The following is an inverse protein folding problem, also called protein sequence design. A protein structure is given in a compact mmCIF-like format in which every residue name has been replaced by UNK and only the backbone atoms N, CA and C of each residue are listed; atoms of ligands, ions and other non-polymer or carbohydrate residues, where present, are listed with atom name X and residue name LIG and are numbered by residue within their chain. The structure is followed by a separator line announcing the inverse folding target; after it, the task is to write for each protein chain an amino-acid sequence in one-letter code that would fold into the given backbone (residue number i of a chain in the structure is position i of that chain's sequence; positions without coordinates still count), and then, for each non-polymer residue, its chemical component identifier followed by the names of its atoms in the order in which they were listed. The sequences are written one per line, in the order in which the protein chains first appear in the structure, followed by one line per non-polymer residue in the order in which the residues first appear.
data_IF_128630821371
#
_entry.id   IF_128630821371
#
_cell.length_a   1.000
_cell.length_b   1.000
_cell.length_c   1.000
_cell.angle_alpha   90.00
_cell.angle_beta   90.00
_cell.angle_gamma   90.00
#
_symmetry.space_group_name_H-M   'P 1'
#
loop_
_entity.id
_entity.type
_entity.pdbx_description
1 polymer ?
#
# COMPACT_ATOMS: atom_id res chain seq x y z
N UNK A 1 -45.94 -1.21 -17.84
CA UNK A 1 -44.83 -1.63 -18.11
C UNK A 1 -43.69 -0.57 -17.92
N UNK A 2 -42.45 -1.44 -17.76
CA UNK A 2 -41.13 -1.45 -17.51
C UNK A 2 -40.73 -0.15 -16.20
N UNK A 3 -40.01 -0.60 -15.46
CA UNK A 3 -39.85 -0.35 -14.69
C UNK A 3 -37.90 -0.56 -14.83
N UNK A 4 -37.02 0.52 -14.65
CA UNK A 4 -35.87 0.77 -15.31
C UNK A 4 -35.12 0.23 -13.77
N UNK A 5 -34.36 -0.85 -13.27
CA UNK A 5 -33.60 -1.25 -12.55
C UNK A 5 -32.14 -0.15 -12.89
N UNK A 6 -31.53 0.15 -12.20
CA UNK A 6 -30.20 0.84 -12.34
C UNK A 6 -29.37 -0.37 -11.99
N UNK A 7 -28.63 -0.47 -13.02
CA UNK A 7 -27.43 -2.07 -12.82
C UNK A 7 -26.64 -1.63 -12.36
N UNK A 8 -26.18 -1.97 -10.83
CA UNK A 8 -24.66 -1.88 -10.21
C UNK A 8 -24.21 -2.80 -10.48
N UNK A 9 -22.72 -2.24 -11.18
CA UNK A 9 -21.86 -2.98 -11.85
C UNK A 9 -21.13 -3.05 -10.01
N UNK A 10 -21.64 -4.64 -9.78
CA UNK A 10 -20.41 -5.83 -9.36
C UNK A 10 -19.39 -5.65 -9.90
N UNK A 11 -18.16 -5.09 -9.09
CA UNK A 11 -17.09 -5.66 -9.57
C UNK A 11 -17.06 -7.44 -9.22
N UNK A 12 -16.60 -7.92 -10.02
CA UNK A 12 -16.35 -8.94 -10.13
C UNK A 12 -15.02 -9.75 -9.43
N UNK A 13 -14.94 -10.69 -8.69
CA UNK A 13 -13.97 -11.04 -7.67
C UNK A 13 -12.45 -12.19 -8.60
N UNK A 14 -12.87 -12.02 -9.84
CA UNK A 14 -12.26 -12.77 -10.76
C UNK A 14 -10.80 -12.41 -10.83
N UNK A 15 -10.28 -11.44 -10.88
CA UNK A 15 -8.86 -11.24 -12.07
C UNK A 15 -7.59 -10.83 -10.73
N UNK A 16 -7.53 -10.97 -9.92
CA UNK A 16 -6.46 -10.56 -8.96
C UNK A 16 -5.72 -11.99 -9.09
N UNK A 17 -4.63 -12.20 -9.76
CA UNK A 17 -3.55 -13.06 -9.85
C UNK A 17 -2.76 -13.24 -8.99
N UNK A 18 -2.75 -12.55 -7.84
CA UNK A 18 -1.70 -12.22 -6.49
C UNK A 18 -0.80 -13.01 -6.70
N UNK A 19 0.00 -13.03 -7.67
CA UNK A 19 1.35 -14.05 -8.00
C UNK A 19 2.57 -13.08 -7.47
N UNK A 20 2.16 -11.77 -8.11
CA UNK A 20 3.46 -10.84 -7.40
C UNK A 20 3.57 -10.57 -5.89
N UNK A 21 2.12 -11.02 -5.04
CA UNK A 21 2.82 -10.72 -4.05
C UNK A 21 3.75 -11.94 -3.30
N UNK A 22 3.72 -12.96 -3.81
CA UNK A 22 4.88 -13.61 -3.11
C UNK A 22 5.80 -13.10 -3.84
N UNK A 23 6.37 -12.60 -5.03
CA UNK A 23 7.39 -12.27 -5.94
C UNK A 23 7.92 -11.21 -4.72
N UNK A 24 6.97 -10.06 -4.64
CA UNK A 24 7.56 -9.03 -4.02
C UNK A 24 7.76 -9.44 -2.49
N UNK A 25 7.17 -10.53 -1.96
CA UNK A 25 7.53 -10.77 -0.42
C UNK A 25 9.08 -10.79 -0.39
N UNK A 26 10.24 -11.28 -0.97
CA UNK A 26 10.85 -11.24 -1.10
C UNK A 26 11.62 -10.20 -0.93
N UNK A 27 11.49 -9.07 -1.45
CA UNK A 27 12.21 -7.63 -1.40
C UNK A 27 12.09 -6.70 -0.28
N UNK A 28 13.16 -7.46 0.40
CA UNK A 28 13.32 -7.19 1.91
C UNK A 28 14.05 -5.93 2.31
N UNK A 29 15.15 -5.23 1.54
CA UNK A 29 15.21 -3.81 1.41
C UNK A 29 14.49 -3.20 0.88
N UNK A 30 13.68 -3.08 0.22
CA UNK A 30 12.58 -2.28 -0.09
C UNK A 30 11.43 -1.95 1.12
N UNK A 31 11.30 -2.93 1.84
CA UNK A 31 10.60 -3.21 3.23
C UNK A 31 10.93 -2.39 4.28
N UNK A 32 12.42 -2.90 4.08
CA UNK A 32 13.12 -1.80 5.35
C UNK A 32 13.22 -0.37 5.01
N UNK A 33 13.51 -0.06 3.69
CA UNK A 33 12.93 1.48 3.25
C UNK A 33 12.18 1.92 3.65
N UNK A 34 11.02 1.58 3.03
CA UNK A 34 10.00 2.58 3.26
C UNK A 34 9.50 2.49 4.81
N UNK A 35 9.80 0.95 5.53
CA UNK A 35 8.81 0.86 6.53
C UNK A 35 9.94 1.66 7.78
N UNK A 36 11.20 2.13 7.33
CA UNK A 36 11.86 2.82 8.08
C UNK A 36 11.60 4.82 8.44
N UNK A 37 11.03 4.87 7.04
CA UNK A 37 10.33 6.06 6.40
C UNK A 37 9.28 6.33 7.55
N UNK A 38 8.69 5.97 7.13
CA UNK A 38 6.82 5.74 7.91
C UNK A 38 6.87 5.32 9.21
N UNK A 39 7.96 4.65 10.21
CA UNK A 39 8.33 4.61 11.00
C UNK A 39 7.81 5.14 12.66
N UNK A 40 8.15 6.92 12.48
CA UNK A 40 7.56 7.83 13.52
C UNK A 40 6.57 8.19 13.52
N UNK A 41 5.38 7.42 12.14
CA UNK A 41 3.68 7.66 11.85
C UNK A 41 3.01 6.35 12.52
N UNK A 42 3.60 5.13 12.80
CA UNK A 42 3.30 4.01 13.28
C UNK A 42 2.79 3.89 14.31
N UNK A 43 2.18 3.41 14.98
CA UNK A 43 1.86 3.19 16.67
C UNK A 43 0.12 3.37 16.98
N UNK A 44 0.14 2.38 17.90
CA UNK A 44 -1.66 2.12 18.44
C UNK A 44 -2.11 1.38 17.90
N UNK A 45 -3.28 1.30 17.80
CA UNK A 45 -4.31 0.60 16.97
C UNK A 45 -4.36 0.50 15.51
N UNK A 46 -3.40 -0.38 14.80
CA UNK A 46 -2.98 -0.18 13.44
C UNK A 46 -4.18 -0.55 12.44
N UNK A 47 -4.65 -0.24 11.84
CA UNK A 47 -5.39 -0.91 10.25
C UNK A 47 -4.47 -0.82 9.15
N UNK A 48 -4.00 -1.94 8.79
CA UNK A 48 -3.72 -2.18 7.33
C UNK A 48 -3.99 -2.91 6.30
N UNK A 49 -4.85 -1.92 5.38
CA UNK A 49 -5.98 -1.55 4.70
C UNK A 49 -4.89 -2.73 3.55
N UNK A 50 -5.74 -3.94 3.02
CA UNK A 50 -5.23 -4.52 1.50
C UNK A 50 -3.98 -5.70 2.17
N UNK A 51 -4.09 -6.03 3.19
CA UNK A 51 -2.93 -6.70 3.78
C UNK A 51 -1.94 -7.87 3.32
N UNK A 52 -3.11 -8.22 2.40
CA UNK A 52 -2.39 -9.76 1.46
C UNK A 52 -2.21 -10.79 2.64
N UNK A 53 -0.61 -10.92 2.43
CA UNK A 53 0.16 -11.75 2.84
C UNK A 53 0.70 -12.07 4.72
N UNK A 54 0.50 -10.25 4.72
CA UNK A 54 0.62 -9.52 5.97
C UNK A 54 2.51 -8.90 5.99
N UNK A 55 2.49 -9.37 5.20
CA UNK A 55 3.83 -8.71 5.06
C UNK A 55 4.17 -7.01 5.49
N UNK A 56 3.39 -6.16 5.52
CA UNK A 56 3.89 -5.05 6.33
C UNK A 56 3.75 -5.40 7.92
N UNK A 57 2.65 -5.92 8.31
CA UNK A 57 2.51 -6.43 9.82
C UNK A 57 3.99 -6.90 11.02
N UNK A 58 4.20 -8.04 9.85
CA UNK A 58 5.70 -8.65 9.95
C UNK A 58 6.92 -7.54 10.18
N UNK A 59 7.18 -6.52 8.92
CA UNK A 59 8.11 -5.82 9.41
C UNK A 59 7.80 -4.63 10.17
N UNK A 60 6.56 -4.29 11.48
CA UNK A 60 6.79 -3.53 12.61
C UNK A 60 6.45 -4.33 13.58
N UNK A 61 6.89 -6.09 13.41
CA UNK A 61 6.45 -6.92 14.46
C UNK A 61 7.00 -7.03 16.06
N UNK A 62 8.51 -6.10 15.59
CA UNK A 62 8.89 -6.02 17.12
C UNK A 62 9.02 -4.40 17.69
N UNK A 63 8.11 -3.78 16.82
CA UNK A 63 7.60 -2.72 17.44
C UNK A 63 7.11 -2.47 19.35
N UNK A 64 6.96 -2.11 19.94
CA UNK A 64 6.32 -1.62 21.37
C UNK A 64 5.39 -0.48 21.30
N UNK A 65 5.74 0.39 19.91
CA UNK A 65 4.64 1.19 20.38
C UNK A 65 3.09 0.74 19.34
N UNK A 66 3.06 -0.45 18.89
CA UNK A 66 1.62 -1.37 18.28
C UNK A 66 1.06 -1.88 19.34
N UNK A 67 -0.06 -1.48 19.63
CA UNK A 67 -0.97 -2.32 20.61
C UNK A 67 -1.72 -3.07 20.11
N UNK A 68 -2.64 -3.02 18.67
CA UNK A 68 -2.98 -3.94 18.23
C UNK A 68 -2.53 -3.86 16.39
N UNK A 69 -2.76 -5.19 15.99
CA UNK A 69 -2.62 -4.87 14.30
C UNK A 69 -3.53 -5.51 13.61
N UNK A 70 -4.74 -4.97 13.08
CA UNK A 70 -5.74 -5.13 12.05
C UNK A 70 -5.73 -5.41 10.78
N UNK A 71 -5.23 -7.02 10.19
CA UNK A 71 -5.33 -6.79 8.89
C UNK A 71 -6.37 -7.47 8.20
N UNK A 72 -6.63 -6.33 7.33
CA UNK A 72 -7.95 -6.22 6.42
C UNK A 72 -7.94 -6.52 5.24
N UNK A 73 -8.23 -7.78 4.80
CA UNK A 73 -8.08 -8.25 3.26
C UNK A 73 -9.12 -8.91 2.43
N UNK A 74 -10.07 -7.71 1.63
CA UNK A 74 -10.89 -8.43 0.81
C UNK A 74 -11.02 -9.74 0.08
N UNK A 75 -9.85 -10.35 -0.31
CA UNK A 75 -9.98 -11.69 -0.52
C UNK A 75 -9.83 -12.97 0.82
N UNK A 76 -10.72 -13.69 0.44
CA UNK A 76 -11.33 -14.87 1.06
C UNK A 76 -9.77 -15.57 1.15
N UNK A 77 -9.23 -16.00 0.19
CA UNK A 77 -7.90 -16.82 0.25
C UNK A 77 -6.93 -16.25 0.73
N UNK A 78 -6.74 -15.06 0.65
CA UNK A 78 -5.25 -14.51 1.05
C UNK A 78 -5.76 -14.29 2.76
N UNK A 79 -6.96 -13.80 3.15
CA UNK A 79 -7.58 -13.66 4.17
C UNK A 79 -7.48 -15.09 4.96
N UNK A 80 -7.78 -15.95 4.65
CA UNK A 80 -7.36 -17.31 5.13
C UNK A 80 -6.01 -17.71 5.06
N UNK A 81 -5.09 -17.32 4.25
CA UNK A 81 -3.62 -17.52 4.22
C UNK A 81 -3.14 -16.68 5.66
N UNK A 82 -3.50 -15.84 5.72
CA UNK A 82 -2.89 -14.88 6.49
C UNK A 82 -3.48 -15.51 7.85
N UNK A 83 -4.68 -15.73 8.49
CA UNK A 83 -4.80 -16.59 9.02
C UNK A 83 -4.65 -17.25 10.06
N UNK A 84 -4.02 -18.86 8.93
CA UNK A 84 -3.51 -19.48 9.18
C UNK A 84 -1.77 -18.99 10.02
N UNK A 85 -1.43 -17.94 9.04
CA UNK A 85 -0.03 -17.69 9.52
C UNK A 85 -0.02 -17.26 10.88
N UNK A 86 -0.65 -16.40 11.33
CA UNK A 86 -1.31 -15.79 12.50
C UNK A 86 -1.17 -16.79 13.51
N UNK A 87 -2.25 -17.75 13.17
CA UNK A 87 -2.31 -19.06 13.90
C UNK A 87 -1.35 -20.34 14.60
N UNK A 88 -0.61 -20.06 13.32
CA UNK A 88 0.70 -20.82 13.44
C UNK A 88 2.22 -20.17 14.35
N UNK A 89 1.70 -18.84 14.34
CA UNK A 89 2.80 -17.93 15.26
C UNK A 89 3.41 -16.94 14.10
N UNK A 90 3.48 -17.18 12.88
CA UNK A 90 4.07 -16.71 11.90
C UNK A 90 4.02 -14.99 11.73
N UNK A 91 3.04 -14.61 12.76
CA UNK A 91 3.04 -12.91 12.82
C UNK A 91 3.14 -12.57 14.41
N UNK A 92 2.75 -11.23 14.87
CA UNK A 92 2.83 -11.01 16.32
C UNK A 92 1.43 -11.46 16.55
N UNK A 93 1.09 -12.01 18.20
CA UNK A 93 0.36 -12.03 18.72
C UNK A 93 -1.08 -11.04 18.56
N UNK A 94 -0.33 -10.13 18.66
CA UNK A 94 -1.21 -8.93 18.59
C UNK A 94 -1.88 -8.44 17.38
N UNK A 95 -1.36 -9.57 16.34
CA UNK A 95 -2.06 -9.75 15.04
C UNK A 95 -3.62 -10.10 14.97
N UNK A 96 -4.35 -9.59 13.86
CA UNK A 96 -5.69 -10.43 13.95
C UNK A 96 -6.11 -10.10 12.51
N UNK A 97 -6.37 -11.00 11.86
CA UNK A 97 -7.10 -11.33 10.15
C UNK A 97 -8.19 -11.05 10.32
N UNK A 98 -9.36 -9.88 9.29
CA UNK A 98 -10.42 -9.76 8.94
C UNK A 98 -10.47 -9.64 7.36
N UNK A 99 -11.80 -10.72 7.17
CA UNK A 99 -12.11 -10.58 5.85
C UNK A 99 -13.20 -9.30 5.34
N UNK A 100 -12.92 -8.50 4.69
CA UNK A 100 -13.89 -7.29 4.24
C UNK A 100 -13.01 -6.01 3.48
N UNK A 101 -13.42 -4.65 3.50
CA UNK A 101 -12.80 -3.37 3.29
C UNK A 101 -13.19 -2.39 4.28
N UNK A 102 -12.86 -1.59 3.84
CA UNK A 102 -12.94 -0.67 5.07
C UNK A 102 -14.63 -0.59 5.08
N UNK A 103 -15.59 -0.37 4.42
CA UNK A 103 -16.71 -0.23 5.00
C UNK A 103 -17.59 -1.03 5.65
N UNK A 104 -16.58 -2.44 5.46
CA UNK A 104 -17.24 -3.87 6.64
C UNK A 104 -17.21 -3.31 7.99
N UNK A 105 -16.11 -2.45 7.95
CA UNK A 105 -15.56 -2.39 9.59
C UNK A 105 -16.74 -1.57 10.37
N UNK A 106 -17.16 -1.55 11.74
CA UNK A 106 -17.89 -0.96 12.47
C UNK A 106 -17.66 0.83 12.63
N UNK A 107 -18.44 1.14 12.03
CA UNK A 107 -18.60 2.95 11.76
C UNK A 107 -17.87 3.50 13.20
N UNK A 108 -18.25 2.82 14.70
CA UNK A 108 -17.48 3.53 15.98
C UNK A 108 -15.86 2.87 15.62
N UNK A 109 -15.18 1.89 15.27
CA UNK A 109 -13.58 1.53 15.63
C UNK A 109 -13.27 2.78 15.03
N UNK A 110 -12.06 3.06 15.73
CA UNK A 110 -11.49 3.94 15.68
C UNK A 110 -9.41 3.70 15.46
N UNK A 111 -8.95 3.85 14.87
CA UNK A 111 -7.26 3.91 14.58
C UNK A 111 -6.46 4.74 15.05
N UNK A 112 -4.93 4.99 15.41
CA UNK A 112 -4.32 5.26 16.11
C UNK A 112 -3.28 5.65 14.52
N UNK A 113 -3.50 4.40 14.10
CA UNK A 113 -2.82 4.64 12.47
C UNK A 113 -3.60 3.75 11.04
N UNK A 114 -3.81 3.87 10.13
CA UNK A 114 -3.93 3.66 8.89
C UNK A 114 -3.09 3.66 8.17
N UNK A 115 -2.70 2.27 7.38
CA UNK A 115 -2.25 2.21 6.14
C UNK A 115 -2.61 1.48 5.09
N UNK A 116 -2.35 2.03 3.56
CA UNK A 116 -2.53 1.70 2.54
C UNK A 116 -1.10 1.68 1.66
N UNK A 117 -0.49 0.31 2.12
CA UNK A 117 0.54 -0.06 1.09
C UNK A 117 0.18 -0.79 0.24
N UNK A 118 0.73 -0.45 -0.93
CA UNK A 118 0.35 -0.57 -2.42
C UNK A 118 -0.93 -1.04 -2.55
N UNK A 119 -1.98 -0.19 -2.44
CA UNK A 119 -3.56 -0.72 -2.34
C UNK A 119 -4.34 -0.02 -2.84
N UNK A 120 -4.00 1.45 -2.74
CA UNK A 120 -5.02 2.24 -3.31
C UNK A 120 -5.00 2.80 -4.71
N UNK A 121 -3.97 2.51 -5.70
CA UNK A 121 -4.12 1.95 -7.39
C UNK A 121 -4.85 1.26 -7.40
N UNK A 122 -5.25 0.25 -6.56
CA UNK A 122 -6.38 -0.83 -6.94
C UNK A 122 -8.10 -0.23 -6.77
N UNK A 123 -7.94 0.94 -6.15
CA UNK A 123 -9.64 1.69 -5.82
C UNK A 123 -9.78 2.36 -6.91
N UNK A 124 -10.98 2.03 -7.46
CA UNK A 124 -11.37 2.91 -8.30
C UNK A 124 -12.02 4.57 -7.72
N UNK A 125 -12.75 4.12 -7.04
CA UNK A 125 -13.41 5.81 -5.79
C UNK A 125 -12.05 5.84 -4.96
N UNK A 126 -10.74 6.52 -5.27
CA UNK A 126 -9.43 6.57 -4.17
C UNK A 126 -10.23 7.59 -3.20
N UNK A 127 -10.86 8.80 -3.49
CA UNK A 127 -11.46 9.53 -2.88
C UNK A 127 -12.71 9.05 -1.69
N UNK A 128 -12.99 8.58 -2.18
CA UNK A 128 -14.40 7.76 -1.11
C UNK A 128 -13.82 7.11 -0.36
N UNK A 129 -12.79 5.80 -0.60
CA UNK A 129 -12.31 5.33 0.20
C UNK A 129 -11.08 6.00 1.05
N UNK A 130 -10.70 7.27 0.81
CA UNK A 130 -9.75 7.70 2.18
C UNK A 130 -10.26 8.50 2.70
N UNK A 131 -11.85 8.95 2.02
CA UNK A 131 -12.58 9.44 3.10
C UNK A 131 -13.74 8.25 4.41
N UNK A 132 -13.77 7.28 3.75
CA UNK A 132 -14.79 6.26 4.56
C UNK A 132 -13.30 5.77 6.46
N UNK A 133 -11.70 5.63 5.63
CA UNK A 133 -10.45 5.25 6.26
C UNK A 133 -10.68 6.85 7.19
N UNK A 134 -10.39 8.36 7.11
CA UNK A 134 -10.23 9.74 7.53
C UNK A 134 -11.19 9.38 8.72
N UNK A 135 -12.49 8.86 8.49
CA UNK A 135 -13.48 8.62 9.86
C UNK A 135 -13.28 7.86 10.53
N UNK A 136 -12.35 6.98 10.55
CA UNK A 136 -11.73 5.59 11.24
C UNK A 136 -11.03 6.15 12.08
N UNK A 137 -10.21 7.54 11.74
CA UNK A 137 -8.97 7.68 12.39
C UNK A 137 -9.16 8.49 13.72
N UNK A 138 -8.46 8.02 14.77
CA UNK A 138 -8.66 8.58 15.94
C UNK A 138 -8.02 10.09 15.87
N UNK A 139 -8.24 11.14 17.12
CA UNK A 139 -7.66 12.45 16.75
C UNK A 139 -6.35 12.51 17.19
N UNK A 140 -4.98 12.89 16.46
CA UNK A 140 -4.06 13.26 16.20
C UNK A 140 -3.60 11.63 15.76
N UNK A 141 -3.67 10.78 15.32
CA UNK A 141 -3.59 9.52 14.55
C UNK A 141 -3.72 9.85 13.27
N UNK A 142 -2.70 9.00 12.11
CA UNK A 142 -2.17 8.90 10.64
C UNK A 142 -2.71 8.14 9.65
N UNK A 143 -3.44 8.50 9.15
CA UNK A 143 -3.18 8.37 7.57
C UNK A 143 -2.16 7.86 6.63
N UNK A 144 -1.39 6.87 6.55
CA UNK A 144 -0.34 6.55 5.89
C UNK A 144 -0.98 6.10 4.16
N UNK A 145 0.00 6.46 2.81
CA UNK A 145 -0.38 6.01 1.39
C UNK A 145 0.83 5.93 1.51
N UNK A 146 1.12 4.86 0.88
CA UNK A 146 2.19 4.41 -0.55
C UNK A 146 1.80 3.62 -1.34
N UNK A 147 1.80 4.61 -2.78
CA UNK A 147 1.74 3.77 -4.25
C UNK A 147 2.33 4.26 -5.17
N UNK A 148 2.62 3.38 -5.91
CA UNK A 148 3.13 3.77 -7.45
C UNK A 148 3.41 5.06 -7.85
N UNK A 149 4.19 5.69 -8.41
CA UNK A 149 4.66 6.92 -8.75
C UNK A 149 4.28 7.85 -10.25
N UNK A 150 4.24 8.44 -10.45
CA UNK A 150 4.44 9.43 -12.29
C UNK A 150 3.22 8.17 -13.04
N UNK A 151 2.78 8.68 -13.43
CA UNK A 151 1.14 8.14 -14.45
C UNK A 151 2.01 7.88 -16.11
N UNK A 152 3.23 8.78 -16.04
CA UNK A 152 4.25 8.53 -17.27
C UNK A 152 4.68 7.01 -16.97
N UNK A 153 4.96 6.74 -15.55
CA UNK A 153 5.57 5.38 -15.94
C UNK A 153 4.49 3.97 -15.83
N UNK A 154 3.32 4.14 -15.91
CA UNK A 154 1.96 3.62 -16.32
C UNK A 154 2.72 2.18 -17.15
N UNK A 155 2.94 0.87 -17.00
CA UNK A 155 3.44 0.01 -18.02
C UNK A 155 2.14 -1.30 -17.85
N UNK A 156 1.95 -2.10 -18.61
CA UNK A 156 1.80 -3.53 -19.06
C UNK A 156 2.13 -4.06 -17.49
N UNK A 157 2.91 -3.71 -16.64
CA UNK A 157 3.12 -4.81 -15.51
C UNK A 157 1.38 -4.36 -14.71
N UNK A 158 1.53 -3.15 -14.43
CA UNK A 158 0.37 -1.63 -13.88
C UNK A 158 -1.08 -3.01 -14.04
N UNK A 159 -1.00 -2.73 -15.07
CA UNK A 159 -2.50 -3.39 -16.20
C UNK A 159 -2.77 -4.94 -15.65
N UNK A 160 -1.50 -5.30 -15.82
CA UNK A 160 -1.64 -7.10 -15.42
C UNK A 160 -1.74 -7.07 -13.75
N UNK A 161 -1.13 -6.54 -12.90
CA UNK A 161 -1.93 -6.70 -11.62
C UNK A 161 -3.17 -5.96 -11.06
N UNK A 162 -3.54 -5.02 -12.07
CA UNK A 162 -5.03 -4.79 -11.93
C UNK A 162 -4.96 -2.74 -11.37
N UNK A 163 -3.78 -2.41 -11.92
CA UNK A 163 -3.78 -0.92 -11.16
C UNK A 163 -4.38 0.00 -11.88
N UNK A 164 -5.34 0.48 -11.32
CA UNK A 164 -6.09 2.01 -11.89
C UNK A 164 -5.77 2.96 -12.14
N UNK A 165 -4.62 3.06 -11.32
CA UNK A 165 -3.38 4.58 -11.75
C UNK A 165 -2.57 4.39 -10.91
N UNK A 166 -1.17 5.39 -11.20
CA UNK A 166 -0.52 5.51 -10.55
C UNK A 166 -0.45 7.07 -10.18
N UNK A 167 0.08 7.78 -9.11
CA UNK A 167 -0.23 8.60 -7.86
C UNK A 167 1.58 9.98 -8.85
N UNK A 168 0.73 10.81 -8.76
CA UNK A 168 2.09 12.12 -8.51
C UNK A 168 1.56 12.76 -6.62
N UNK A 169 2.64 13.49 -6.46
CA UNK A 169 2.11 14.14 -5.11
C UNK A 169 1.09 14.80 -5.23
N UNK A 170 0.45 15.58 -6.34
CA UNK A 170 -0.45 16.65 -6.67
C UNK A 170 -1.97 15.63 -6.46
N UNK A 171 -1.94 14.62 -7.25
CA UNK A 171 -3.21 13.99 -7.39
C UNK A 171 -3.42 12.90 -6.15
N UNK A 172 -2.27 12.05 -5.52
CA UNK A 172 -2.13 11.79 -3.95
C UNK A 172 -3.12 12.74 -3.33
N UNK A 173 -2.14 14.37 -3.19
CA UNK A 173 -2.64 14.87 -2.08
C UNK A 173 -4.32 15.38 -2.28
N UNK A 174 -5.06 15.34 -3.73
CA UNK A 174 -5.95 15.21 -4.27
C UNK A 174 -7.32 14.48 -3.63
N UNK A 175 -6.56 13.15 -3.49
CA UNK A 175 -7.13 11.88 -3.27
C UNK A 175 -7.84 11.96 -1.51
N UNK A 176 -6.67 12.53 -0.48
CA UNK A 176 -6.91 13.19 1.03
C UNK A 176 -7.88 13.50 1.00
N UNK A 177 -8.38 13.22 2.27
CA UNK A 177 -9.46 14.46 2.65
C UNK A 177 -9.05 15.84 3.25
N UNK A 178 -10.25 16.65 2.96
CA UNK A 178 -9.46 17.92 3.33
C UNK A 178 -9.68 18.37 5.15
N UNK A 179 -10.13 17.30 5.57
CA UNK A 179 -10.18 17.19 7.32
C UNK A 179 -8.92 16.88 7.49
N UNK A 180 -8.53 16.10 7.00
CA UNK A 180 -7.00 15.65 7.11
C UNK A 180 -5.29 16.53 7.10
N UNK A 181 -4.68 17.13 7.70
CA UNK A 181 -3.51 17.90 7.31
C UNK A 181 -2.51 17.19 7.33
N UNK A 182 -1.79 17.38 5.86
CA UNK A 182 -0.70 16.90 5.41
C UNK A 182 0.21 17.04 6.37
N UNK A 183 1.18 15.87 7.09
CA UNK A 183 2.42 15.64 7.49
C UNK A 183 3.47 15.73 6.49
N UNK A 184 3.85 14.88 5.33
CA UNK A 184 4.45 14.40 4.57
C UNK A 184 4.28 14.15 2.80
N UNK A 185 4.85 14.67 2.10
CA UNK A 185 4.64 14.01 0.80
C UNK A 185 5.70 13.86 -0.11
N UNK A 186 6.44 12.99 -0.15
CA UNK A 186 7.81 12.54 -1.06
C UNK A 186 7.30 11.42 -2.28
N UNK A 187 8.74 11.61 -2.72
CA UNK A 187 9.02 10.17 -3.21
C UNK A 187 10.24 9.49 -3.59
N UNK A 188 9.86 8.04 -3.30
CA UNK A 188 10.91 6.92 -2.52
C UNK A 188 11.21 6.05 -4.03
N UNK A 189 12.44 5.73 -3.88
CA UNK A 189 13.41 4.49 -4.42
C UNK A 189 13.80 5.66 -5.98
N UNK A 190 14.50 6.69 -5.74
CA UNK A 190 14.74 7.47 -7.24
C UNK A 190 15.55 6.50 -8.55
N UNK A 191 16.76 5.65 -7.86
CA UNK A 191 17.14 4.84 -9.03
C UNK A 191 16.24 3.56 -9.38
N UNK A 192 15.10 2.96 -8.99
CA UNK A 192 13.88 2.54 -9.04
C UNK A 192 13.36 3.40 -10.23
N UNK A 193 13.11 4.66 -10.17
CA UNK A 193 12.50 5.67 -11.05
C UNK A 193 13.50 5.18 -12.07
N UNK A 194 14.67 5.68 -12.43
CA UNK A 194 15.10 5.48 -13.85
C UNK A 194 15.27 4.10 -14.15
N UNK A 195 15.26 3.13 -13.48
CA UNK A 195 15.08 1.42 -13.86
C UNK A 195 13.89 1.23 -14.61
N UNK A 196 12.84 2.09 -14.02
CA UNK A 196 11.31 2.11 -14.65
C UNK A 196 10.73 2.44 -15.69
N UNK A 197 12.00 3.57 -15.85
CA UNK A 197 11.67 4.82 -17.01
C UNK A 197 12.83 3.58 -18.20
N UNK A 198 13.82 2.92 -18.09
CA UNK A 198 14.54 2.22 -18.95
C UNK A 198 13.21 1.12 -19.22
N UNK A 199 12.68 0.32 -18.90
CA UNK A 199 12.06 -0.34 -18.58
C UNK A 199 10.92 -0.22 -19.53
N UNK A 200 10.19 0.91 -19.48
CA UNK A 200 8.86 1.55 -20.00
C UNK A 200 9.99 2.03 -21.45
N UNK A 201 10.77 2.43 -21.97
CA UNK A 201 11.43 3.08 -22.92
C UNK A 201 11.82 1.66 -23.87
N UNK A 202 12.57 0.70 -23.27
CA UNK A 202 13.35 -0.45 -23.82
C UNK A 202 12.71 -1.67 -23.89
N UNK A 203 12.34 -2.11 -22.81
CA UNK A 203 11.86 -3.81 -22.61
C UNK A 203 10.52 -3.85 -22.28
N UNK A 204 9.82 -2.96 -22.37
CA UNK A 204 8.31 -3.47 -22.06
C UNK A 204 7.87 -4.22 -21.32
N UNK A 205 8.47 -4.94 -20.82
CA UNK A 205 8.00 -6.05 -19.92
C UNK A 205 6.83 -6.02 -19.04
N UNK A 206 5.95 -7.05 -19.09
CA UNK A 206 4.71 -7.45 -18.46
C UNK A 206 4.60 -7.80 -17.00
N UNK A 207 5.84 -8.99 -16.74
CA UNK A 207 6.27 -9.39 -15.64
C UNK A 207 7.74 -8.79 -15.06
N UNK A 208 8.50 -8.31 -14.19
CA UNK A 208 9.62 -9.12 -13.61
C UNK A 208 9.79 -10.31 -13.14
N UNK A 209 11.21 -11.13 -13.26
CA UNK A 209 11.42 -12.22 -12.73
C UNK A 209 12.48 -12.18 -11.31
N UNK A 210 12.43 -13.04 -10.43
CA UNK A 210 12.64 -12.95 -9.50
C UNK A 210 14.11 -12.26 -9.37
N UNK A 211 14.91 -12.92 -10.46
CA UNK A 211 15.89 -12.52 -10.74
C UNK A 211 16.34 -10.71 -10.61
N UNK A 212 15.54 -10.07 -11.22
CA UNK A 212 15.21 -8.85 -11.54
C UNK A 212 15.08 -7.79 -10.16
N UNK A 213 13.98 -8.71 -9.57
CA UNK A 213 13.12 -8.02 -8.46
C UNK A 213 14.63 -8.03 -7.04
N UNK A 214 15.39 -9.04 -7.07
CA UNK A 214 16.35 -9.28 -6.52
C UNK A 214 18.09 -8.75 -6.63
N UNK A 215 17.75 -7.86 -8.10
CA UNK A 215 18.80 -7.47 -7.96
C UNK A 215 18.37 -5.29 -8.27
N UNK A 216 16.78 -5.59 -8.51
CA UNK A 216 16.58 -4.39 -8.04
C UNK A 216 16.65 -4.08 -6.21
N UNK A 217 16.07 -4.97 -5.36
CA UNK A 217 16.51 -5.24 -4.24
C UNK A 217 17.31 -5.13 -3.21
N UNK A 218 18.56 -5.63 -3.83
CA UNK A 218 19.87 -6.21 -3.36
C UNK A 218 20.68 -4.85 -3.48
N UNK A 219 20.62 -4.39 -5.10
CA UNK A 219 21.42 -3.29 -5.62
C UNK A 219 20.86 -2.17 -5.79
N UNK A 220 19.73 -1.85 -6.24
CA UNK A 220 19.38 -0.67 -6.40
C UNK A 220 18.48 0.18 -5.06
N UNK A 221 17.56 -0.52 -4.48
CA UNK A 221 17.43 0.28 -3.18
C UNK A 221 17.83 0.43 -2.04
N UNK A 222 19.42 -0.03 -2.11
CA UNK A 222 20.13 0.52 -0.74
C UNK A 222 20.78 1.78 -1.72
N UNK A 223 21.04 2.04 -2.77
CA UNK A 223 21.49 3.32 -3.01
C UNK A 223 20.46 4.50 -3.63
N UNK A 224 19.13 4.05 -3.72
CA UNK A 224 17.75 5.10 -3.57
C UNK A 224 17.80 5.10 -1.96
N UNK A 225 17.85 4.51 -0.85
CA UNK A 225 17.75 4.91 0.30
C UNK A 225 18.64 6.26 0.35
N UNK A 226 20.47 6.06 -0.06
CA UNK A 226 21.20 6.67 0.76
C UNK A 226 21.19 8.24 -0.18
N UNK A 227 20.72 8.19 -1.36
CA UNK A 227 20.11 8.90 -2.32
C UNK A 227 18.85 10.24 -2.12
N UNK A 228 17.98 9.30 -1.93
CA UNK A 228 16.82 10.24 -1.93
C UNK A 228 16.78 11.44 -1.04
N UNK A 229 17.34 11.19 0.25
CA UNK A 229 17.54 12.06 1.37
C UNK A 229 18.34 13.30 0.36
N UNK A 230 19.14 13.09 -0.07
CA UNK A 230 19.97 14.22 -0.79
C UNK A 230 19.08 14.99 -2.05
N UNK A 231 18.38 14.10 -2.58
CA UNK A 231 17.39 15.03 -3.78
C UNK A 231 16.06 15.57 -2.96
N UNK A 232 16.07 15.25 -1.73
CA UNK A 232 14.88 16.01 -0.78
C UNK A 232 13.79 15.52 -1.28
N UNK A 233 13.81 14.22 -1.38
CA UNK A 233 12.52 12.95 -1.89
C UNK A 233 11.53 13.86 -3.21
N UNK A 234 12.20 14.26 -4.19
CA UNK A 234 11.32 14.86 -5.14
C UNK A 234 11.91 14.22 -5.92
N UNK A 235 12.27 12.81 -6.56
CA UNK A 235 12.07 11.87 -7.87
C UNK A 235 11.71 10.36 -7.14
N UNK A 236 11.10 9.80 -7.56
CA UNK A 236 11.38 8.27 -6.89
C UNK A 236 10.24 7.42 -7.50
N UNK A 237 10.51 5.85 -7.32
CA UNK A 237 9.53 4.89 -8.28
C UNK A 237 7.87 4.88 -7.14
N UNK A 238 7.81 5.25 -6.33
CA UNK A 238 6.85 5.26 -5.14
C UNK A 238 6.54 6.72 -5.41
N UNK A 239 5.08 6.88 -4.62
CA UNK A 239 5.08 8.08 -3.58
C UNK A 239 4.09 8.08 -2.59
N UNK A 240 4.89 8.91 -1.76
CA UNK A 240 4.25 8.25 -0.33
C UNK A 240 3.57 9.95 0.10
N UNK A 241 2.60 9.48 1.02
CA UNK A 241 1.44 10.41 1.82
C UNK A 241 1.35 10.02 3.40
N UNK A 242 1.59 11.09 3.94
CA UNK A 242 0.92 11.04 5.32
C UNK A 242 0.44 12.23 5.98
N UNK A 243 -0.67 11.63 6.32
CA UNK A 243 -2.22 12.83 7.18
C UNK A 243 -2.19 12.70 8.37
N UNK A 244 -2.25 13.76 9.32
CA UNK A 244 -3.00 13.45 10.57
C UNK A 244 -4.18 14.14 10.56
N UNK A 245 -5.33 13.61 11.52
CA UNK A 245 -6.46 14.19 11.63
C UNK A 245 -6.85 15.19 13.17
#
# INVERSE_FOLDING_TARGET
MATGSAGGVLITQSDYVGTELELFAAARNWKRYWSDVIAPFVGGRVLDVGAGLGATADVFSTRATIEAWTCLEPDARFAGRLARRIASGGLPARTQARQGTVRDLDPAERFETILYIDVLEHIRDDHGELAVAAARLATGGHLVVLSPAHPCLYSPFDAAIGHERRYTRATLREAAPESLRRVRLDYLDAIGFCASLGNRLVLRSAMPNAAQIAAWDRLMVPLSRRLDPWLGFRAGKSVLGIWTR
#
